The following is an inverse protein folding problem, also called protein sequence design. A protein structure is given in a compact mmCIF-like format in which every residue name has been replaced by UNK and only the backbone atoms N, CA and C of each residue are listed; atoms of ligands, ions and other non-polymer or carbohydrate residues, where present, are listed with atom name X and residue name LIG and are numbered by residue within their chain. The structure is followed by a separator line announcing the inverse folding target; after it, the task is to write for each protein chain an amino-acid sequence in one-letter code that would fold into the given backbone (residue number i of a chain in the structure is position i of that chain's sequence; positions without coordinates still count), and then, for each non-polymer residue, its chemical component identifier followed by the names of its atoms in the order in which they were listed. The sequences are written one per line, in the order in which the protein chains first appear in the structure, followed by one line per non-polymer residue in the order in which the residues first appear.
data_IF_874555402373
#
_entry.id   IF_874555402373
#
_cell.length_a   1.000
_cell.length_b   1.000
_cell.length_c   1.000
_cell.angle_alpha   90.00
_cell.angle_beta   90.00
_cell.angle_gamma   90.00
#
_symmetry.space_group_name_H-M   'P 1'
#
loop_
_entity.id
_entity.type
_entity.pdbx_description
1 polymer ?
#
# COMPACT_ATOMS: atom_id res chain seq x y z
N UNK A 1 -4.88 -22.49 7.22
CA UNK A 1 -5.81 -21.20 6.74
C UNK A 1 -5.58 -20.27 7.50
N UNK A 2 -5.88 -18.91 7.20
CA UNK A 2 -5.65 -17.99 7.90
C UNK A 2 -6.10 -17.70 9.25
N UNK A 3 -5.92 -17.00 10.18
CA UNK A 3 -7.03 -17.05 11.89
C UNK A 3 -8.05 -16.11 11.62
N UNK A 4 -8.27 -15.01 10.77
CA UNK A 4 -8.99 -14.38 10.15
C UNK A 4 -10.51 -15.10 9.44
N UNK A 5 -10.00 -16.59 8.52
CA UNK A 5 -10.93 -17.35 7.62
C UNK A 5 -11.91 -17.78 8.99
N UNK A 6 -10.55 -18.63 9.95
CA UNK A 6 -11.38 -19.03 10.93
C UNK A 6 -12.69 -18.60 11.54
N UNK A 7 -12.12 -17.58 12.05
CA UNK A 7 -12.67 -16.42 12.99
C UNK A 7 -14.27 -16.24 11.69
N UNK A 8 -13.98 -15.78 10.90
CA UNK A 8 -15.49 -15.81 10.51
C UNK A 8 -15.94 -16.33 9.57
N UNK A 9 -15.54 -17.63 9.77
CA UNK A 9 -16.70 -19.22 9.66
C UNK A 9 -16.99 -19.06 10.72
N UNK A 10 -16.29 -19.23 11.80
CA UNK A 10 -17.09 -19.42 13.22
C UNK A 10 -18.13 -18.35 13.45
N UNK A 11 -17.79 -17.24 13.30
CA UNK A 11 -18.97 -15.97 13.38
C UNK A 11 -19.90 -16.20 12.48
N UNK A 12 -19.84 -16.26 10.94
CA UNK A 12 -21.25 -16.75 9.78
C UNK A 12 -22.28 -17.72 10.67
N UNK A 13 -21.83 -18.93 11.26
CA UNK A 13 -22.43 -19.97 11.84
C UNK A 13 -23.23 -20.22 12.87
N UNK A 14 -23.14 -18.46 13.46
CA UNK A 14 -24.20 -17.71 14.47
C UNK A 14 -24.82 -16.78 14.15
N UNK A 15 -24.35 -15.94 13.13
CA UNK A 15 -25.32 -15.05 12.36
C UNK A 15 -26.60 -15.59 11.88
N UNK A 16 -27.85 -14.78 12.16
CA UNK A 16 -29.09 -14.83 11.47
C UNK A 16 -29.18 -14.33 9.94
N UNK A 17 -29.76 -14.76 9.16
CA UNK A 17 -30.03 -14.57 8.05
C UNK A 17 -30.01 -12.80 7.21
N UNK A 18 -30.48 -12.03 7.72
CA UNK A 18 -29.98 -10.60 7.42
C UNK A 18 -28.54 -10.30 7.45
N UNK A 19 -28.20 -10.86 9.12
CA UNK A 19 -26.82 -10.49 9.13
C UNK A 19 -25.84 -11.03 8.43
N UNK A 20 -26.10 -11.95 8.22
CA UNK A 20 -25.61 -13.05 7.21
C UNK A 20 -25.31 -13.00 5.52
N UNK A 21 -27.01 -11.67 5.52
CA UNK A 21 -26.75 -11.63 4.32
C UNK A 21 -26.00 -10.20 3.60
N UNK A 22 -25.67 -9.21 4.84
CA UNK A 22 -25.24 -7.67 4.60
C UNK A 22 -23.85 -7.84 4.74
N UNK A 23 -23.29 -9.19 5.55
CA UNK A 23 -22.06 -9.52 6.15
C UNK A 23 -20.89 -9.97 4.45
N UNK A 24 -21.95 -10.83 4.01
CA UNK A 24 -21.88 -11.32 2.26
C UNK A 24 -21.68 -10.58 1.49
N UNK A 25 -22.82 -9.43 1.09
CA UNK A 25 -22.61 -7.77 0.32
C UNK A 25 -21.12 -7.29 0.74
N UNK A 26 -20.74 -7.13 2.53
CA UNK A 26 -19.45 -6.44 2.55
C UNK A 26 -18.33 -6.51 1.72
N UNK A 27 -18.17 -8.04 2.08
CA UNK A 27 -16.78 -8.85 1.67
C UNK A 27 -16.77 -9.19 -0.05
N UNK A 28 -18.12 -9.25 -0.14
CA UNK A 28 -18.09 -9.12 -2.29
C UNK A 28 -17.74 -7.81 -2.52
N UNK A 29 -17.88 -6.59 -2.01
CA UNK A 29 -18.01 -5.56 -2.25
C UNK A 29 -16.15 -4.99 -1.82
N UNK A 30 -15.84 -5.48 -0.93
CA UNK A 30 -14.52 -5.58 -0.03
C UNK A 30 -13.40 -5.79 -1.35
N UNK A 31 -14.22 -7.08 -1.87
CA UNK A 31 -13.19 -8.47 -3.00
C UNK A 31 -13.27 -7.41 -4.54
N UNK A 32 -14.28 -7.13 -4.49
CA UNK A 32 -14.43 -6.26 -6.07
C UNK A 32 -13.78 -4.50 -5.84
N UNK A 33 -13.62 -3.93 -4.78
CA UNK A 33 -12.70 -2.58 -4.79
C UNK A 33 -11.35 -3.24 -4.38
N UNK A 34 -11.01 -4.55 -4.35
CA UNK A 34 -9.21 -5.19 -4.17
C UNK A 34 -8.99 -5.30 -5.44
N UNK A 35 -9.62 -5.69 -6.36
CA UNK A 35 -9.95 -6.90 -7.97
C UNK A 35 -9.51 -5.14 -8.71
N UNK A 36 -10.47 -4.05 -8.79
CA UNK A 36 -10.21 -2.85 -9.21
C UNK A 36 -9.01 -1.63 -9.22
N UNK A 37 -8.68 -1.78 -7.80
CA UNK A 37 -7.46 -1.37 -7.62
C UNK A 37 -6.18 -2.25 -8.18
N UNK A 38 -6.11 -3.59 -7.88
CA UNK A 38 -4.92 -4.60 -8.66
C UNK A 38 -5.02 -4.07 -10.01
N UNK A 39 -6.15 -3.84 -10.40
CA UNK A 39 -6.42 -3.42 -11.86
C UNK A 39 -5.84 -1.98 -12.24
N UNK A 40 -5.68 -1.26 -11.34
CA UNK A 40 -5.69 -0.15 -11.09
C UNK A 40 -3.99 0.32 -11.13
N UNK A 41 -3.41 -0.61 -10.11
CA UNK A 41 -2.15 -0.89 -9.92
C UNK A 41 -1.49 -1.47 -10.90
N UNK A 42 -0.97 -0.92 -12.33
CA UNK A 42 -0.40 -1.15 -13.59
C UNK A 42 1.21 -1.93 -12.91
N UNK A 43 1.67 -2.45 -13.62
CA UNK A 43 3.18 -3.18 -13.30
C UNK A 43 3.73 -2.43 -12.18
N UNK A 44 4.12 -2.97 -10.99
CA UNK A 44 5.15 -2.68 -10.44
C UNK A 44 6.45 -2.97 -10.47
N UNK A 45 7.58 -2.00 -10.86
CA UNK A 45 9.09 -2.10 -10.48
C UNK A 45 9.80 -3.43 -9.04
N UNK A 46 10.35 -3.56 -9.24
CA UNK A 46 11.17 -4.26 -7.57
C UNK A 46 11.18 -3.46 -6.67
N UNK A 47 11.15 -2.09 -7.11
CA UNK A 47 11.30 -1.32 -5.99
C UNK A 47 9.79 -1.14 -5.78
N UNK A 48 9.00 -1.88 -6.23
CA UNK A 48 7.64 -1.56 -5.64
C UNK A 48 7.19 -0.18 -5.89
N UNK A 49 7.15 0.43 -7.29
CA UNK A 49 6.61 1.61 -7.91
C UNK A 49 6.32 1.17 -8.87
N UNK A 50 4.97 2.16 -9.58
CA UNK A 50 4.14 1.91 -10.93
C UNK A 50 5.76 2.18 -12.02
N UNK A 51 5.53 1.17 -12.74
CA UNK A 51 6.29 1.03 -13.74
C UNK A 51 6.04 2.59 -14.92
N UNK A 52 7.02 3.01 -15.41
CA UNK A 52 6.86 4.21 -15.69
C UNK A 52 6.91 5.37 -15.18
N UNK A 53 7.07 5.54 -13.71
CA UNK A 53 6.58 6.60 -12.89
C UNK A 53 8.11 7.21 -12.88
N UNK A 54 9.00 6.79 -12.90
CA UNK A 54 10.57 7.80 -12.74
C UNK A 54 10.83 8.19 -14.02
N UNK A 55 10.53 7.44 -15.05
CA UNK A 55 10.11 7.70 -16.41
C UNK A 55 9.73 9.22 -16.73
N UNK A 56 8.12 9.18 -15.69
CA UNK A 56 7.39 10.70 -16.22
C UNK A 56 8.08 11.73 -15.79
N UNK A 57 9.37 11.90 -15.05
CA UNK A 57 9.14 12.92 -14.32
C UNK A 57 11.53 12.94 -14.40
N UNK A 58 11.26 11.93 -15.24
CA UNK A 58 13.05 12.10 -15.79
C UNK A 58 13.17 13.19 -16.56
N UNK A 59 14.16 14.14 -16.01
CA UNK A 59 14.36 15.69 -16.82
C UNK A 59 13.68 16.67 -15.77
N UNK A 60 12.75 16.36 -14.59
CA UNK A 60 11.23 17.49 -14.20
C UNK A 60 12.65 18.45 -13.22
N UNK A 61 14.37 18.01 -12.77
CA UNK A 61 14.97 18.45 -12.48
C UNK A 61 16.36 18.75 -12.82
N UNK A 62 16.14 18.70 -14.17
CA UNK A 62 17.53 19.14 -15.29
C UNK A 62 17.76 20.78 -15.38
N UNK A 63 18.37 20.69 -15.19
CA UNK A 63 18.95 22.32 -15.26
C UNK A 63 18.24 23.23 -13.85
N UNK A 64 17.84 22.96 -13.23
CA UNK A 64 17.98 23.31 -11.50
C UNK A 64 19.02 23.46 -10.61
N UNK A 65 19.31 24.75 -10.54
CA UNK A 65 20.59 25.20 -9.77
C UNK A 65 20.42 24.62 -8.05
N UNK A 66 20.95 23.27 -7.94
CA UNK A 66 20.38 22.91 -6.73
C UNK A 66 21.78 23.34 -6.17
N UNK A 67 21.28 24.79 -5.25
CA UNK A 67 22.69 25.05 -4.02
C UNK A 67 22.95 23.81 -2.98
N UNK A 68 24.34 23.53 -2.66
CA UNK A 68 24.29 22.72 -1.48
C UNK A 68 23.72 23.64 -0.10
N UNK A 69 23.00 22.63 0.41
CA UNK A 69 22.93 23.50 1.77
C UNK A 69 24.11 23.73 2.34
N UNK A 70 24.31 24.90 3.16
CA UNK A 70 25.17 25.91 4.03
C UNK A 70 25.19 25.04 5.24
N UNK A 71 24.28 24.25 5.21
CA UNK A 71 25.00 23.77 7.05
C UNK A 71 25.08 22.39 6.79
N UNK A 72 25.87 21.80 6.95
CA UNK A 72 26.53 20.42 6.95
C UNK A 72 25.40 19.44 8.13
N UNK A 73 25.32 18.16 7.66
CA UNK A 73 24.41 17.46 8.56
C UNK A 73 25.15 17.11 9.96
N UNK A 74 25.02 17.30 10.97
CA UNK A 74 25.87 17.53 12.46
C UNK A 74 26.38 16.04 12.18
N UNK A 75 27.88 15.86 12.28
CA UNK A 75 28.42 14.97 12.45
C UNK A 75 27.50 13.56 13.23
N UNK A 76 27.75 12.20 12.78
CA UNK A 76 27.16 11.64 13.43
C UNK A 76 28.34 11.15 15.13
N UNK A 77 27.46 11.71 16.14
CA UNK A 77 27.61 11.24 17.92
C UNK A 77 28.59 10.00 17.21
N UNK A 78 29.94 9.63 17.84
CA UNK A 78 30.44 8.73 18.10
C UNK A 78 30.24 8.64 19.78
N UNK A 79 28.72 8.15 20.02
CA UNK A 79 28.81 7.66 21.61
C UNK A 79 29.86 6.21 21.73
N UNK A 80 30.82 6.56 22.48
CA UNK A 80 31.40 5.89 23.10
C UNK A 80 30.28 4.59 24.04
N UNK A 81 29.99 3.22 24.01
CA UNK A 81 29.65 1.91 24.22
C UNK A 81 29.97 1.93 25.74
#
# INVERSE_FOLDING_TARGET
MSAIAQELDATLAELDEASAAALERLVRDAVELAKARRQAAGPLNELGWPTGFFEKYAGSLEGDDWEEAEDPPPAPSLEPA
#
